data_IF_172157971662
#
_entry.id   IF_172157971662
#
_cell.length_a   1.000
_cell.length_b   1.000
_cell.length_c   1.000
_cell.angle_alpha   90.00
_cell.angle_beta   90.00
_cell.angle_gamma   90.00
#
_symmetry.space_group_name_H-M   'P 1'
#
loop_
_entity.id
_entity.type
_entity.pdbx_description
1 polymer ?
#
# COMPACT_ATOMS: atom_id res chain seq x y z
N UNK A 1 20.77 -3.75 29.69
CA UNK A 1 19.46 -3.69 29.77
C UNK A 1 18.81 -3.26 29.15
N UNK A 2 17.94 -2.65 28.20
CA UNK A 2 17.45 -1.92 27.42
C UNK A 2 17.47 -0.29 27.90
N UNK A 3 17.78 0.71 27.61
CA UNK A 3 17.70 2.46 28.55
C UNK A 3 15.82 2.77 27.95
N UNK A 4 15.99 1.84 27.35
CA UNK A 4 14.26 2.20 26.92
C UNK A 4 13.13 1.18 27.86
N UNK A 5 11.69 2.56 28.14
CA UNK A 5 11.02 1.41 29.02
C UNK A 5 9.89 2.33 28.70
N UNK A 6 8.26 1.55 28.95
CA UNK A 6 7.14 1.83 28.16
C UNK A 6 6.48 2.56 29.84
N UNK A 7 6.40 3.85 29.20
CA UNK A 7 5.45 4.08 30.47
C UNK A 7 4.76 5.82 29.51
N UNK A 8 3.99 6.51 30.61
CA UNK A 8 3.06 7.43 30.36
C UNK A 8 4.42 8.76 30.49
N UNK A 9 4.43 9.72 29.22
CA UNK A 9 5.07 10.73 29.39
C UNK A 9 4.51 11.49 30.24
N UNK A 10 4.68 12.97 30.89
CA UNK A 10 4.14 14.06 31.50
C UNK A 10 3.68 14.29 29.99
N UNK A 11 2.74 15.12 30.14
CA UNK A 11 1.31 15.86 29.48
C UNK A 11 1.44 14.86 28.47
N UNK A 12 1.16 13.48 28.19
CA UNK A 12 0.91 12.71 27.20
C UNK A 12 -0.55 12.02 27.86
N UNK A 13 -1.03 11.19 26.93
CA UNK A 13 -2.23 10.15 27.47
C UNK A 13 -2.13 8.89 27.32
N UNK A 14 -0.94 8.67 26.78
CA UNK A 14 -0.88 7.10 26.71
C UNK A 14 0.48 6.79 26.60
N UNK A 15 1.02 5.48 26.89
CA UNK A 15 2.31 4.76 27.20
C UNK A 15 2.98 4.97 25.57
N UNK A 16 4.67 5.34 26.26
CA UNK A 16 5.38 5.55 24.92
C UNK A 16 6.50 4.74 25.16
N UNK A 17 7.81 4.76 24.53
CA UNK A 17 8.92 4.44 25.10
C UNK A 17 9.73 5.58 25.34
N UNK A 18 10.49 5.53 26.68
CA UNK A 18 11.30 6.69 27.42
C UNK A 18 12.24 6.07 27.60
N UNK A 19 13.71 7.32 27.32
CA UNK A 19 14.61 6.93 27.76
C UNK A 19 15.23 7.37 29.25
N UNK A 20 15.63 6.22 29.66
CA UNK A 20 15.56 6.33 31.52
C UNK A 20 16.85 7.52 32.43
N UNK A 21 17.43 7.41 31.05
CA UNK A 21 18.66 8.48 31.43
C UNK A 21 18.35 10.08 30.73
N UNK A 22 17.85 10.44 29.77
CA UNK A 22 17.65 11.46 29.23
C UNK A 22 16.08 12.18 29.38
N UNK A 23 15.39 11.14 29.30
CA UNK A 23 13.66 11.48 29.65
C UNK A 23 13.29 11.36 27.75
N UNK A 24 13.98 10.97 26.66
CA UNK A 24 13.76 11.02 25.56
C UNK A 24 12.25 10.36 25.11
N UNK A 25 11.53 10.82 24.27
CA UNK A 25 10.63 10.27 24.42
C UNK A 25 10.45 9.77 22.37
N UNK A 26 10.50 8.50 22.56
CA UNK A 26 10.42 7.38 20.83
C UNK A 26 8.45 7.76 20.57
N UNK A 27 8.16 8.56 19.89
CA UNK A 27 7.27 8.70 19.35
C UNK A 27 7.13 7.93 17.76
N UNK A 28 5.94 6.35 18.21
CA UNK A 28 5.93 5.92 17.21
C UNK A 28 4.69 5.95 16.20
N UNK A 29 4.68 6.62 14.89
CA UNK A 29 3.37 7.07 13.44
C UNK A 29 3.22 5.69 13.19
N UNK A 30 2.15 5.83 12.86
CA UNK A 30 1.82 4.49 11.52
C UNK A 30 2.70 4.79 10.36
N UNK A 31 3.09 3.78 9.72
CA UNK A 31 3.70 3.29 8.95
C UNK A 31 3.40 4.06 7.38
N UNK A 32 3.89 4.57 6.76
CA UNK A 32 3.09 4.78 5.45
C UNK A 32 3.39 3.67 4.08
N UNK A 33 2.27 3.47 3.38
CA UNK A 33 3.06 2.56 2.31
C UNK A 33 2.48 3.73 0.63
N UNK A 34 3.01 3.27 0.04
CA UNK A 34 2.67 4.09 -1.33
C UNK A 34 2.64 3.33 -2.36
N UNK A 35 1.56 3.28 -3.33
CA UNK A 35 1.55 2.14 -4.59
C UNK A 35 0.65 2.91 -5.62
N UNK A 36 0.52 2.10 -6.23
CA UNK A 36 -0.25 2.95 -7.61
C UNK A 36 -0.72 1.27 -8.70
N UNK A 37 -2.24 1.61 -8.89
CA UNK A 37 -2.91 0.90 -10.11
C UNK A 37 -2.62 1.54 -11.28
N UNK A 38 -1.84 0.93 -11.78
CA UNK A 38 -1.24 1.08 -13.00
C UNK A 38 -1.74 0.46 -14.25
N UNK A 39 -2.36 1.29 -15.15
CA UNK A 39 -3.30 1.25 -16.45
C UNK A 39 -3.16 1.45 -17.79
N UNK A 40 -3.49 0.93 -18.98
CA UNK A 40 -3.01 1.18 -19.86
C UNK A 40 -4.90 0.73 -20.88
N UNK A 41 -5.70 1.81 -21.18
CA UNK A 41 -6.71 1.50 -21.42
C UNK A 41 -7.44 0.59 -20.46
N UNK A 42 -8.19 -0.30 -20.56
CA UNK A 42 -9.01 -0.95 -19.63
C UNK A 42 -7.97 -2.08 -18.65
N UNK A 43 -7.01 -2.36 -18.90
CA UNK A 43 -6.08 -3.56 -18.37
C UNK A 43 -4.87 -2.67 -17.20
N UNK A 44 -5.25 -3.44 -16.20
CA UNK A 44 -4.32 -3.21 -15.18
C UNK A 44 -3.00 -3.73 -14.80
N UNK A 45 -2.01 -3.50 -14.59
CA UNK A 45 -0.76 -4.09 -14.31
C UNK A 45 -0.68 -4.44 -13.04
N UNK A 46 -0.31 -6.14 -12.39
CA UNK A 46 -0.30 -6.81 -11.14
C UNK A 46 0.95 -7.58 -11.12
N UNK A 47 1.77 -7.68 -9.93
CA UNK A 47 2.92 -8.01 -9.67
C UNK A 47 2.22 -8.96 -8.67
N UNK A 48 2.89 -10.49 -9.04
CA UNK A 48 2.60 -11.64 -8.12
C UNK A 48 3.53 -11.76 -7.29
N UNK A 49 3.68 -11.59 -5.96
CA UNK A 49 4.30 -11.65 -5.04
C UNK A 49 5.39 -12.95 -4.83
N UNK A 50 6.89 -12.77 -4.83
CA UNK A 50 7.77 -13.61 -4.47
C UNK A 50 8.20 -13.42 -2.83
N UNK A 51 7.65 -12.86 -1.73
CA UNK A 51 7.44 -12.84 -0.92
C UNK A 51 6.78 -12.62 0.19
N UNK A 52 6.77 -13.13 1.24
CA UNK A 52 5.72 -13.28 2.36
C UNK A 52 5.47 -11.59 3.17
N UNK A 53 4.47 -11.34 3.60
CA UNK A 53 3.15 -12.64 3.33
C UNK A 53 2.53 -12.42 2.07
N UNK A 54 1.71 -13.52 1.72
CA UNK A 54 1.04 -13.44 0.83
C UNK A 54 1.84 -13.60 -0.53
N UNK A 55 2.99 -14.76 -0.49
CA UNK A 55 3.76 -14.96 -1.47
C UNK A 55 3.08 -15.96 -2.40
N UNK A 56 2.77 -15.84 -3.80
CA UNK A 56 2.08 -16.32 -5.03
C UNK A 56 1.13 -15.48 -5.25
N UNK A 57 0.54 -14.66 -4.72
CA UNK A 57 -1.31 -13.85 -4.89
C UNK A 57 -0.56 -12.36 -5.60
N UNK A 58 -1.23 -11.99 -6.33
CA UNK A 58 -1.41 -10.90 -7.16
C UNK A 58 -1.59 -9.64 -6.38
N UNK A 59 -0.93 -8.24 -6.03
CA UNK A 59 -0.57 -7.24 -6.15
C UNK A 59 -0.46 -6.23 -6.60
N UNK A 60 -1.11 -5.11 -6.42
CA UNK A 60 -0.64 -3.72 -7.18
C UNK A 60 1.09 -3.22 -6.38
N UNK A 61 1.92 -2.80 -7.67
CA UNK A 61 3.19 -2.69 -7.14
C UNK A 61 2.88 -1.30 -5.88
N UNK A 62 3.52 -1.47 -4.26
CA UNK A 62 3.43 -0.80 -3.70
C UNK A 62 4.64 -1.34 -2.56
N UNK A 63 5.10 -0.63 -1.63
CA UNK A 63 5.45 -0.86 -0.60
C UNK A 63 5.56 0.08 0.59
N UNK A 64 6.77 0.18 1.66
CA UNK A 64 7.24 1.43 2.51
C UNK A 64 7.63 2.52 2.05
N UNK A 65 7.12 3.69 2.21
CA UNK A 65 7.45 5.07 1.87
C UNK A 65 8.91 5.14 3.03
N UNK A 66 10.29 5.08 1.74
CA UNK A 66 11.65 5.76 2.54
C UNK A 66 11.34 7.05 2.94
N UNK A 67 12.67 7.30 3.84
CA UNK A 67 12.93 8.64 4.53
C UNK A 67 13.60 9.24 3.26
N UNK A 68 12.94 10.91 3.02
CA UNK A 68 13.64 11.46 1.94
C UNK A 68 12.77 11.65 0.59
N UNK A 69 11.74 10.89 1.15
CA UNK A 69 11.08 10.68 -0.50
C UNK A 69 9.45 11.39 -0.19
N UNK A 70 9.36 12.06 -1.29
CA UNK A 70 7.87 12.17 -1.36
C UNK A 70 7.09 11.10 -1.79
N UNK A 71 5.54 10.98 -1.63
CA UNK A 71 4.58 9.66 -1.96
C UNK A 71 4.69 9.70 -3.37
N UNK A 72 4.90 10.44 -4.15
CA UNK A 72 5.16 10.58 -5.44
C UNK A 72 6.36 9.71 -5.83
N UNK A 73 7.59 10.23 -5.47
CA UNK A 73 8.55 9.51 -6.09
C UNK A 73 8.64 7.74 -5.15
N UNK A 74 7.94 7.88 -3.74
CA UNK A 74 8.17 6.71 -3.46
C UNK A 74 7.35 5.79 -4.14
N UNK A 75 6.05 6.03 -4.62
CA UNK A 75 4.94 5.26 -5.77
C UNK A 75 6.02 4.90 -6.99
N UNK A 76 6.50 5.92 -7.51
CA UNK A 76 7.35 5.44 -8.78
C UNK A 76 8.27 4.30 -8.33
N UNK A 77 9.24 4.99 -7.42
CA UNK A 77 10.12 3.98 -7.08
C UNK A 77 9.79 2.25 -6.91
N UNK A 78 8.78 2.08 -6.21
CA UNK A 78 7.83 0.98 -5.74
C UNK A 78 7.36 -0.01 -7.04
N UNK A 79 7.10 0.91 -8.06
CA UNK A 79 6.55 0.29 -9.57
C UNK A 79 7.92 -0.24 -10.29
N UNK A 80 9.03 0.44 -10.46
CA UNK A 80 10.36 0.60 -10.84
C UNK A 80 10.71 -0.71 -9.95
N UNK A 81 10.81 -1.15 -8.75
CA UNK A 81 11.17 -1.98 -7.99
C UNK A 81 10.36 -3.15 -8.44
N UNK A 82 9.29 -3.32 -7.97
CA UNK A 82 8.59 -4.70 -8.43
C UNK A 82 8.28 -4.75 -9.60
N UNK A 83 8.19 -4.02 -10.55
CA UNK A 83 7.86 -4.11 -12.01
C UNK A 83 8.35 -4.05 -12.98
N UNK A 84 9.40 -3.35 -12.78
CA UNK A 84 10.19 -2.42 -13.55
C UNK A 84 9.16 -1.02 -14.53
N UNK A 85 8.55 -1.21 -14.25
CA UNK A 85 7.57 -0.02 -14.74
C UNK A 85 8.10 1.27 -14.38
N UNK A 86 7.98 2.23 -15.98
CA UNK A 86 8.17 3.39 -15.51
C UNK A 86 6.68 3.97 -15.41
N UNK A 87 6.40 5.01 -14.78
CA UNK A 87 4.92 5.36 -14.59
C UNK A 87 4.72 6.52 -14.64
N UNK A 88 3.49 7.08 -15.46
CA UNK A 88 3.51 8.86 -14.93
C UNK A 88 2.15 8.97 -14.25
N UNK A 89 2.08 9.59 -13.21
CA UNK A 89 1.20 9.48 -12.11
C UNK A 89 0.09 10.76 -12.40
N UNK A 90 -1.32 10.03 -12.53
CA UNK A 90 -2.60 10.87 -13.22
C UNK A 90 -3.06 11.64 -12.12
N UNK A 91 -3.01 11.46 -10.32
CA UNK A 91 -3.61 12.00 -9.48
C UNK A 91 -3.77 11.03 -8.23
N UNK A 92 -3.97 11.44 -7.22
CA UNK A 92 -4.07 10.71 -5.77
C UNK A 92 -5.45 9.98 -5.96
N UNK A 93 -6.01 7.98 -5.74
CA UNK A 93 -6.78 7.70 -6.31
C UNK A 93 -7.56 7.43 -4.54
N UNK A 94 -6.71 6.85 -3.75
CA UNK A 94 -7.44 6.79 -2.48
C UNK A 94 -6.48 6.68 -1.21
N UNK A 95 -6.55 6.74 0.02
CA UNK A 95 -6.01 6.90 0.71
C UNK A 95 -6.55 5.90 1.75
N UNK A 96 -5.98 4.63 2.10
CA UNK A 96 -6.47 4.17 3.19
C UNK A 96 -5.93 3.70 4.30
N UNK A 97 -6.65 3.75 5.53
CA UNK A 97 -6.15 3.26 7.22
C UNK A 97 -6.43 1.93 7.44
N UNK A 98 -5.46 1.57 7.48
CA UNK A 98 -5.22 -0.05 8.37
C UNK A 98 -5.04 0.27 9.81
N UNK A 99 -5.70 0.42 10.17
CA UNK A 99 -5.62 0.52 11.83
C UNK A 99 -4.93 -0.36 12.66
N UNK A 100 -5.43 -1.67 12.46
CA UNK A 100 -4.71 -2.94 12.95
C UNK A 100 -3.59 -3.32 12.69
N UNK A 101 -3.19 -3.01 11.66
CA UNK A 101 -1.18 -2.72 10.95
C UNK A 101 -0.81 -1.72 11.21
N UNK A 102 -1.47 -0.09 11.68
CA UNK A 102 -0.76 0.71 12.08
C UNK A 102 -0.44 0.83 10.74
N UNK A 103 -1.02 1.14 9.97
CA UNK A 103 -0.39 1.57 8.39
C UNK A 103 -1.96 2.74 7.62
N UNK A 104 -1.16 3.53 6.63
CA UNK A 104 -1.64 4.61 5.97
C UNK A 104 -1.40 4.22 4.73
N UNK A 105 -2.18 4.12 3.78
CA UNK A 105 -1.63 3.55 2.18
C UNK A 105 -2.19 4.82 1.27
N UNK A 106 -1.13 5.28 0.27
CA UNK A 106 -1.36 6.65 -0.18
C UNK A 106 -1.40 5.53 -1.43
N UNK A 107 -2.57 5.53 -2.33
CA UNK A 107 -2.59 5.21 -3.84
C UNK A 107 -2.74 5.53 -4.86
N UNK A 108 -1.65 5.65 -5.65
CA UNK A 108 -2.17 6.64 -6.98
C UNK A 108 -2.71 5.50 -8.51
N UNK A 109 -3.30 6.55 -8.87
CA UNK A 109 -3.67 6.53 -10.15
C UNK A 109 -2.69 6.57 -11.14
N UNK A 110 -2.23 5.91 -12.13
CA UNK A 110 -1.13 5.73 -12.87
C UNK A 110 -1.12 5.58 -14.38
N UNK A 111 -0.38 6.14 -15.10
CA UNK A 111 -0.42 5.73 -16.79
C UNK A 111 1.08 4.58 -16.94
N UNK A 112 1.29 3.79 -17.68
CA UNK A 112 2.44 3.25 -18.07
C UNK A 112 2.95 4.64 -19.14
N UNK A 113 4.57 4.73 -18.76
CA UNK A 113 5.23 5.75 -19.43
C UNK A 113 5.91 5.32 -20.03
N UNK A 114 6.74 3.82 -20.57
CA UNK A 114 7.68 2.85 -20.75
C UNK A 114 7.81 2.09 -21.94
N UNK A 115 8.90 1.20 -22.26
CA UNK A 115 8.75 0.77 -23.37
C UNK A 115 8.54 -0.75 -22.83
N UNK A 116 8.06 -0.57 -21.31
CA UNK A 116 7.87 -2.19 -21.00
C UNK A 116 8.09 -2.95 -19.52
N UNK A 117 7.83 -3.62 -19.14
CA UNK A 117 7.58 -4.08 -17.48
C UNK A 117 7.85 -5.38 -17.62
N UNK A 118 9.20 -5.90 -16.32
CA UNK A 118 9.78 -7.16 -15.97
C UNK A 118 9.39 -7.15 -14.63
N UNK A 119 9.44 -8.50 -14.23
CA UNK A 119 9.40 -8.74 -12.45
C UNK A 119 10.69 -8.35 -12.39
N UNK A 120 10.70 -7.49 -10.81
CA UNK A 120 11.56 -7.47 -9.75
C UNK A 120 12.18 -8.64 -9.13
N UNK A 121 12.46 -8.22 -7.68
CA UNK A 121 13.56 -9.27 -7.08
C UNK A 121 11.94 -9.62 -6.16
N UNK A 122 11.50 -8.70 -6.00
CA UNK A 122 10.28 -9.37 -5.04
C UNK A 122 9.23 -10.03 -5.51
N UNK A 123 8.88 -10.15 -6.95
CA UNK A 123 8.07 -10.50 -8.20
C UNK A 123 8.29 -11.83 -8.96
N UNK A 124 7.61 -12.80 -8.77
CA UNK A 124 7.61 -13.54 -9.57
C UNK A 124 7.40 -14.00 -10.45
N UNK A 125 6.28 -12.84 -11.27
CA UNK A 125 5.41 -12.64 -12.66
C UNK A 125 5.04 -11.41 -12.65
N UNK A 126 4.84 -10.59 -13.49
CA UNK A 126 4.30 -9.05 -13.73
C UNK A 126 3.51 -9.30 -14.78
N UNK A 127 1.77 -9.21 -14.71
CA UNK A 127 0.98 -8.98 -15.86
C UNK A 127 -0.04 -8.37 -16.21
N UNK A 128 -0.49 -7.68 -17.45
CA UNK A 128 -1.86 -7.16 -17.56
C UNK A 128 -2.76 -7.98 -17.50
N UNK A 129 -3.59 -7.40 -17.19
CA UNK A 129 -5.04 -8.07 -16.72
C UNK A 129 -6.54 -6.98 -17.67
N UNK A 130 -7.48 -7.54 -17.85
CA UNK A 130 -8.15 -7.15 -18.36
C UNK A 130 -9.44 -6.80 -16.81
N UNK A 131 -10.24 -6.40 -16.83
CA UNK A 131 -10.86 -6.22 -15.88
C UNK A 131 -11.92 -7.31 -14.98
N UNK A 132 -12.05 -8.23 -16.49
CA UNK A 132 -12.69 -9.70 -16.01
C UNK A 132 -12.27 -10.45 -15.70
N UNK A 133 -10.87 -10.57 -16.39
CA UNK A 133 -9.60 -11.69 -16.14
C UNK A 133 -9.10 -11.32 -14.33
N UNK A 134 -9.12 -10.22 -14.31
CA UNK A 134 -8.30 -10.24 -12.75
C UNK A 134 -8.65 -11.38 -11.83
N UNK A 135 -7.28 -12.11 -11.19
CA UNK A 135 -8.19 -13.12 -10.34
C UNK A 135 -8.69 -12.55 -8.98
N UNK A 136 -9.19 -12.53 -8.78
CA UNK A 136 -10.01 -11.68 -7.60
C UNK A 136 -9.54 -12.13 -6.52
N UNK A 137 -10.01 -14.01 -6.40
CA UNK A 137 -9.87 -14.85 -5.28
C UNK A 137 -8.30 -15.20 -4.87
N UNK A 138 -6.93 -14.27 -5.39
CA UNK A 138 -5.90 -14.39 -6.13
C UNK A 138 -5.14 -13.57 -5.53
N UNK A 139 -6.43 -11.95 -4.99
CA UNK A 139 -5.62 -11.23 -4.68
C UNK A 139 -4.91 -11.11 -3.08
N UNK A 140 -3.63 -10.72 -3.23
CA UNK A 140 -2.49 -10.93 -2.06
C UNK A 140 -3.89 -9.91 -0.82
N UNK A 141 -4.18 -8.89 -0.93
CA UNK A 141 -4.92 -7.93 0.20
C UNK A 141 -6.60 -7.51 -0.48
N UNK A 142 -7.03 -7.05 0.90
CA UNK A 142 -8.20 -6.33 0.25
C UNK A 142 -8.52 -5.35 -0.08
N UNK A 143 -7.10 -4.62 0.47
CA UNK A 143 -7.05 -2.71 0.06
C UNK A 143 -7.07 -3.04 -1.53
N UNK A 144 -6.48 -3.57 -2.05
CA UNK A 144 -6.03 -3.69 -3.66
C UNK A 144 -6.48 -4.19 -4.34
N UNK A 145 -7.92 -4.77 -3.67
CA UNK A 145 -9.19 -4.94 -4.13
C UNK A 145 -9.88 -4.01 -4.12
N UNK A 146 -10.15 -2.72 -3.18
CA UNK A 146 -10.73 -1.42 -3.02
C UNK A 146 -10.21 -0.70 -3.80
N UNK A 147 -9.21 -0.57 -3.74
CA UNK A 147 -8.01 0.19 -4.80
C UNK A 147 -8.58 -0.26 -6.64
N UNK A 148 -8.35 -0.69 -6.96
CA UNK A 148 -9.04 -1.58 -8.32
C UNK A 148 -10.34 -1.58 -8.55
N UNK A 149 -11.29 -1.64 -7.74
CA UNK A 149 -12.59 -1.14 -7.68
C UNK A 149 -12.98 0.28 -7.58
N UNK A 150 -12.14 1.15 -7.10
CA UNK A 150 -11.63 2.65 -7.10
C UNK A 150 -11.19 3.49 -8.39
N UNK A 151 -10.09 2.60 -8.88
CA UNK A 151 -9.68 2.75 -10.30
C UNK A 151 -10.87 2.31 -11.33
N UNK A 152 -11.40 1.29 -11.22
CA UNK A 152 -12.55 0.80 -12.43
C UNK A 152 -13.60 2.27 -12.48
N UNK A 153 -13.92 2.28 -11.23
CA UNK A 153 -15.66 3.13 -10.83
C UNK A 153 -14.94 4.60 -11.48
N UNK A 154 -13.83 4.99 -11.67
CA UNK A 154 -13.20 7.12 -11.76
C UNK A 154 -12.33 6.35 -13.16
N UNK A 155 -12.26 5.62 -13.78
CA UNK A 155 -11.08 5.56 -14.77
C UNK A 155 -11.49 6.56 -16.00
N UNK A 156 -12.81 7.05 -16.34
CA UNK A 156 -13.05 7.53 -17.32
C UNK A 156 -12.89 8.57 -16.80
N UNK A 157 -12.80 9.06 -15.30
CA UNK A 157 -13.41 10.46 -14.88
C UNK A 157 -12.26 11.29 -14.44
N UNK A 158 -11.99 12.66 -14.50
CA UNK A 158 -11.31 13.48 -13.51
C UNK A 158 -10.70 13.06 -12.30
N UNK A 159 -9.98 12.76 -11.47
CA UNK A 159 -9.97 12.15 -9.97
C UNK A 159 -9.92 13.80 -9.32
N UNK A 160 -11.56 13.85 -8.82
CA UNK A 160 -11.86 15.06 -8.01
C UNK A 160 -11.90 14.91 -6.56
N UNK A 161 -11.87 13.28 -5.68
CA UNK A 161 -11.44 12.95 -4.48
C UNK A 161 -10.89 11.87 -4.55
N UNK A 162 -10.24 11.66 -3.32
CA UNK A 162 -9.54 10.41 -3.47
C UNK A 162 -10.39 9.52 -2.80
N UNK A 163 -10.64 8.16 -3.14
CA UNK A 163 -11.73 7.03 -2.31
C UNK A 163 -10.94 6.86 -0.36
N UNK A 164 -12.03 6.67 0.28
CA UNK A 164 -11.44 5.96 1.42
C UNK A 164 -11.88 4.85 1.48
N UNK A 165 -11.71 4.21 2.98
CA UNK A 165 -11.81 3.05 3.57
C UNK A 165 -13.64 2.84 3.03
N UNK A 166 -14.17 1.36 2.66
CA UNK A 166 -15.10 1.26 2.66
C UNK A 166 -16.09 1.79 3.48
N UNK A 167 -17.16 1.69 3.84
CA UNK A 167 -17.89 1.88 4.71
C UNK A 167 -18.16 0.88 5.59
N UNK A 168 -18.24 -0.39 5.39
CA UNK A 168 -18.49 -1.45 5.68
C UNK A 168 -16.55 -1.78 6.69
N UNK A 169 -15.68 -1.43 5.79
CA UNK A 169 -14.29 -1.86 7.29
C UNK A 169 -14.14 0.09 6.90
N UNK A 170 -14.39 1.09 7.80
CA UNK A 170 -13.58 2.20 8.19
C UNK A 170 -12.29 2.05 8.73
N UNK A 171 -11.97 0.60 9.23
CA UNK A 171 -10.52 1.04 10.17
C UNK A 171 -9.82 -0.07 9.41
N UNK A 172 -10.21 -1.09 8.24
CA UNK A 172 -9.26 -1.47 7.59
C UNK A 172 -9.13 -2.78 8.79
N UNK A 173 -10.01 -3.08 9.03
CA UNK A 173 -9.78 -4.45 10.11
C UNK A 173 -10.20 -6.01 9.52
N UNK A 174 -10.45 -5.92 8.09
CA UNK A 174 -10.75 -7.72 7.45
C UNK A 174 -10.07 -8.93 7.86
N UNK A 175 -10.69 -10.18 8.08
CA UNK A 175 -10.34 -11.08 8.58
C UNK A 175 -8.98 -11.30 7.31
N UNK A 176 -7.54 -11.51 7.86
CA UNK A 176 -6.66 -12.31 6.98
C UNK A 176 -7.12 -14.02 6.36
N UNK A 177 -7.63 -13.80 5.54
CA UNK A 177 -7.87 -15.51 5.04
C UNK A 177 -7.15 -16.39 6.06
N UNK A 178 -7.32 -17.43 6.76
CA UNK A 178 -6.58 -18.89 7.49
C UNK A 178 -5.70 -17.79 8.76
N UNK A 179 -6.07 -17.01 9.69
CA UNK A 179 -6.20 -16.60 10.66
C UNK A 179 -6.84 -16.88 11.66
N UNK A 180 -6.52 -18.22 12.49
CA UNK A 180 -7.44 -18.35 13.79
C UNK A 180 -7.55 -17.26 14.70
N UNK A 181 -8.41 -17.08 15.21
CA UNK A 181 -8.29 -15.72 16.22
C UNK A 181 -7.56 -16.18 17.25
N UNK A 182 -6.48 -15.36 17.86
CA UNK A 182 -5.98 -15.83 18.72
C UNK A 182 -5.57 -14.64 19.79
#
# INVERSE_FOLDING_TARGET
MSRLVRRIPEDDDRERLVCRDCGFVSYENPKIVVGSVIAEGYRVLLCRRAIAPRAGFWTIPAGYMELGETVIEGAKREAWEEARARIAIDGLLAVYSLARLSQVQVIFRARWAGPGFEAGPETLEVRQFDWDEIPWNEIAFPSVRWALEAWHASREDPLTSAALNPSDDLRGVFPLPGGENG
#
